data_IF_029500402649
#
_entry.id   IF_029500402649
#
_cell.length_a   1.000
_cell.length_b   1.000
_cell.length_c   1.000
_cell.angle_alpha   90.00
_cell.angle_beta   90.00
_cell.angle_gamma   90.00
#
_symmetry.space_group_name_H-M   'P 1'
#
loop_
_entity.id
_entity.type
_entity.pdbx_description
1 polymer ?
#
# COMPACT_ATOMS: atom_id res chain seq x y z
N UNK A 1 -7.16 75.20 -3.48
CA UNK A 1 -8.92 76.44 -4.41
C UNK A 1 -9.97 75.15 -4.65
N UNK A 2 -10.54 75.15 -3.75
CA UNK A 2 -11.95 75.08 -3.73
C UNK A 2 -12.25 73.83 -3.67
N UNK A 3 -12.60 72.73 -2.29
CA UNK A 3 -13.93 72.88 -1.82
C UNK A 3 -15.42 72.76 -2.48
N UNK A 4 -15.73 71.99 -1.43
CA UNK A 4 -17.69 71.84 -1.27
C UNK A 4 -18.16 70.47 -2.11
N UNK A 5 -18.87 69.82 -1.26
CA UNK A 5 -19.67 69.79 0.33
C UNK A 5 -20.62 68.69 0.30
N UNK A 6 -21.01 67.87 1.09
CA UNK A 6 -22.51 67.20 1.11
C UNK A 6 -23.32 67.98 1.43
N UNK A 7 -24.46 67.82 1.49
CA UNK A 7 -25.24 67.10 2.82
C UNK A 7 -26.33 65.84 2.52
N UNK A 8 -26.05 64.70 3.55
CA UNK A 8 -27.16 65.10 4.71
C UNK A 8 -28.67 64.98 4.43
N UNK A 9 -28.92 63.57 5.09
CA UNK A 9 -30.87 63.58 5.63
C UNK A 9 -31.12 62.79 5.34
N UNK A 10 -31.94 61.50 5.71
CA UNK A 10 -32.69 61.31 6.91
C UNK A 10 -34.45 61.12 6.52
N UNK A 11 -35.16 60.19 6.56
CA UNK A 11 -36.46 59.28 6.81
C UNK A 11 -36.87 58.21 7.06
N UNK A 12 -36.89 57.48 8.45
CA UNK A 12 -38.01 56.75 8.88
C UNK A 12 -39.47 57.36 8.77
N UNK A 13 -40.30 56.77 8.89
CA UNK A 13 -41.26 56.72 10.15
C UNK A 13 -41.60 55.07 9.73
N UNK A 14 -41.96 54.41 11.19
CA UNK A 14 -43.29 53.84 11.50
C UNK A 14 -44.21 52.65 11.12
N UNK A 15 -43.82 52.00 12.00
CA UNK A 15 -45.09 50.70 12.50
C UNK A 15 -46.28 51.29 12.25
N UNK A 16 -47.33 50.64 12.20
CA UNK A 16 -48.47 50.26 13.14
C UNK A 16 -48.39 48.88 13.16
N UNK A 17 -48.32 48.72 14.56
CA UNK A 17 -49.70 47.73 15.47
C UNK A 17 -50.90 46.88 14.92
N UNK A 18 -51.60 46.20 14.95
CA UNK A 18 -52.63 45.50 16.12
C UNK A 18 -53.47 44.32 15.67
N UNK A 19 -53.61 43.29 16.36
CA UNK A 19 -54.71 42.52 17.33
C UNK A 19 -55.16 41.64 16.47
N UNK A 20 -54.68 40.53 17.28
CA UNK A 20 -55.78 39.38 16.83
C UNK A 20 -57.05 39.59 17.12
N UNK A 21 -57.92 38.32 16.88
CA UNK A 21 -59.07 37.79 17.94
C UNK A 21 -58.86 36.41 17.99
N UNK A 22 -59.23 36.07 19.47
CA UNK A 22 -59.87 34.90 20.30
C UNK A 22 -60.96 34.35 19.75
N UNK A 23 -60.92 32.63 18.95
CA UNK A 23 -62.09 32.01 18.94
C UNK A 23 -61.68 30.65 19.89
N UNK A 24 -62.26 30.39 20.89
CA UNK A 24 -62.94 29.55 21.78
C UNK A 24 -62.51 27.91 21.34
N UNK A 25 -62.79 26.90 21.84
CA UNK A 25 -62.75 26.06 22.07
C UNK A 25 -63.61 24.97 21.99
N UNK A 26 -63.51 24.00 21.43
CA UNK A 26 -64.07 22.62 21.38
C UNK A 26 -63.41 21.25 21.79
N UNK A 27 -63.83 20.85 22.86
CA UNK A 27 -63.31 19.42 23.09
C UNK A 27 -63.72 18.42 22.39
N UNK A 28 -63.15 17.76 21.91
CA UNK A 28 -63.82 16.40 21.35
C UNK A 28 -62.28 15.43 22.08
N UNK A 29 -62.37 14.39 22.77
CA UNK A 29 -61.43 13.43 23.29
C UNK A 29 -61.48 12.42 22.17
N UNK A 30 -60.60 11.90 21.82
CA UNK A 30 -60.57 10.22 20.77
C UNK A 30 -59.08 10.33 20.65
N UNK A 31 -59.02 8.76 21.44
CA UNK A 31 -57.72 8.19 21.80
C UNK A 31 -56.94 7.76 20.67
N UNK A 32 -55.48 8.35 21.34
CA UNK A 32 -54.79 8.17 20.85
C UNK A 32 -53.88 6.87 21.38
N UNK A 33 -54.07 5.55 19.89
CA UNK A 33 -53.28 4.50 20.45
C UNK A 33 -51.35 5.14 20.32
N UNK A 34 -50.83 4.72 21.21
CA UNK A 34 -49.10 5.13 21.22
C UNK A 34 -48.16 4.25 20.16
N UNK A 35 -48.15 4.89 18.93
CA UNK A 35 -47.15 4.29 18.03
C UNK A 35 -46.03 4.76 18.74
N UNK A 36 -45.66 4.37 19.51
CA UNK A 36 -43.95 4.73 20.37
C UNK A 36 -43.11 3.71 18.65
N UNK A 37 -42.62 5.13 17.89
CA UNK A 37 -41.55 4.65 16.93
C UNK A 37 -40.27 4.73 17.48
N UNK A 38 -40.18 3.77 17.95
CA UNK A 38 -38.40 3.67 18.28
C UNK A 38 -37.54 3.92 17.30
N UNK A 39 -36.96 4.51 17.31
CA UNK A 39 -36.11 5.19 16.25
C UNK A 39 -34.52 4.53 16.66
N UNK A 40 -34.48 3.12 16.10
CA UNK A 40 -33.60 3.02 16.09
C UNK A 40 -32.42 3.58 15.38
N UNK A 41 -31.64 4.53 16.28
CA UNK A 41 -30.02 4.84 15.43
C UNK A 41 -29.43 3.61 15.54
N UNK A 42 -29.23 3.03 14.17
CA UNK A 42 -28.65 2.27 13.86
C UNK A 42 -27.21 2.74 13.87
N UNK A 43 -26.37 2.91 14.23
CA UNK A 43 -24.97 3.39 14.53
C UNK A 43 -24.52 3.17 13.04
N UNK A 44 -23.93 4.01 12.32
CA UNK A 44 -22.63 3.27 11.20
C UNK A 44 -21.95 2.04 11.61
N UNK A 45 -22.29 0.52 11.94
CA UNK A 45 -21.64 -0.08 11.80
C UNK A 45 -20.17 0.05 11.43
N UNK A 46 -19.36 0.50 12.00
CA UNK A 46 -17.87 0.40 11.80
C UNK A 46 -17.54 -0.77 11.13
N UNK A 47 -17.34 -0.83 9.80
CA UNK A 47 -16.76 -2.26 9.65
C UNK A 47 -15.45 -2.36 9.91
N UNK A 48 -15.03 -2.96 10.88
CA UNK A 48 -13.92 -3.56 12.04
C UNK A 48 -12.79 -3.49 9.81
N UNK A 49 -11.56 -3.69 10.19
CA UNK A 49 -10.83 -3.14 9.04
C UNK A 49 -10.08 -4.94 9.31
N UNK A 50 -10.92 -5.67 7.97
CA UNK A 50 -10.55 -7.00 8.30
C UNK A 50 -9.52 -7.42 7.55
N UNK A 51 -8.30 -7.14 8.08
CA UNK A 51 -6.94 -7.67 8.08
C UNK A 51 -6.99 -9.47 7.80
N UNK A 52 -7.15 -10.03 6.48
CA UNK A 52 -6.98 -11.07 6.76
C UNK A 52 -6.32 -11.91 6.23
N UNK A 53 -5.48 -12.62 7.35
CA UNK A 53 -4.15 -13.47 7.63
C UNK A 53 -4.00 -14.48 6.63
N UNK A 54 -3.49 -14.99 5.99
CA UNK A 54 -3.53 -16.32 4.81
C UNK A 54 -3.63 -17.36 5.68
N UNK A 55 -4.25 -18.51 5.42
CA UNK A 55 -4.16 -20.25 5.91
C UNK A 55 -3.04 -20.27 6.00
N UNK A 56 -2.07 -20.17 5.75
CA UNK A 56 -0.56 -20.60 5.95
C UNK A 56 -0.18 -19.72 6.86
N UNK A 57 0.09 -18.54 6.95
CA UNK A 57 0.36 -17.64 8.09
C UNK A 57 -0.15 -17.99 9.60
N UNK A 58 -1.20 -18.76 9.36
CA UNK A 58 -2.38 -18.77 10.35
C UNK A 58 -1.45 -20.32 11.03
N UNK A 59 -1.47 -21.62 9.89
CA UNK A 59 -0.68 -22.97 9.60
C UNK A 59 0.84 -22.31 10.86
N UNK A 60 1.46 -21.64 10.14
CA UNK A 60 3.09 -21.12 10.85
C UNK A 60 2.80 -20.41 11.92
N UNK A 61 1.79 -19.83 12.14
CA UNK A 61 1.80 -19.56 13.87
C UNK A 61 1.15 -20.19 14.44
N UNK A 62 0.31 -20.98 14.58
CA UNK A 62 -0.26 -22.77 15.04
C UNK A 62 1.13 -23.10 15.13
N UNK A 63 1.76 -23.89 14.22
CA UNK A 63 3.33 -24.62 14.65
C UNK A 63 3.87 -23.92 15.68
N UNK A 64 4.40 -22.85 15.52
CA UNK A 64 5.61 -21.85 16.39
C UNK A 64 4.66 -21.99 17.48
N UNK A 65 3.60 -21.60 17.75
CA UNK A 65 2.79 -21.57 19.31
C UNK A 65 2.85 -22.63 20.05
N UNK A 66 2.42 -24.03 19.14
CA UNK A 66 3.16 -25.49 19.82
C UNK A 66 4.70 -25.92 20.20
N UNK A 67 5.21 -25.21 19.12
CA UNK A 67 7.07 -26.04 19.29
C UNK A 67 7.83 -24.81 19.72
N UNK A 68 7.25 -23.76 19.80
CA UNK A 68 8.48 -22.31 19.92
C UNK A 68 9.29 -22.63 18.90
N UNK A 69 10.09 -21.47 19.15
CA UNK A 69 11.92 -21.18 18.06
C UNK A 69 12.59 -21.80 18.70
N UNK A 70 13.57 -22.15 18.01
CA UNK A 70 14.92 -22.58 18.25
C UNK A 70 16.01 -21.38 18.68
N UNK A 71 16.71 -21.43 20.05
CA UNK A 71 17.38 -20.59 20.38
C UNK A 71 18.30 -20.29 19.16
N UNK A 72 18.64 -21.40 18.27
CA UNK A 72 19.62 -20.48 16.97
C UNK A 72 18.96 -19.56 16.05
N UNK A 73 17.73 -19.64 16.44
CA UNK A 73 17.42 -18.65 15.70
C UNK A 73 16.78 -16.96 16.24
N UNK A 74 17.33 -17.10 17.36
CA UNK A 74 17.32 -15.76 18.19
C UNK A 74 18.44 -14.60 17.37
N UNK A 75 17.91 -13.66 17.58
CA UNK A 75 19.21 -12.51 17.77
C UNK A 75 20.33 -12.26 18.10
N UNK A 76 21.40 -12.53 18.14
CA UNK A 76 22.58 -12.88 19.23
C UNK A 76 22.64 -11.50 20.55
N UNK A 77 21.94 -10.44 20.17
CA UNK A 77 21.47 -9.46 21.34
C UNK A 77 20.21 -9.14 21.16
N UNK A 78 19.39 -10.22 20.68
CA UNK A 78 17.84 -10.40 21.88
C UNK A 78 17.74 -9.95 22.98
N UNK A 79 16.73 -8.71 23.03
CA UNK A 79 16.05 -8.38 25.00
C UNK A 79 15.59 -9.36 25.40
N UNK A 80 15.82 -8.83 26.66
CA UNK A 80 14.71 -9.96 27.19
C UNK A 80 13.24 -9.47 27.29
N UNK A 81 13.08 -8.15 26.96
CA UNK A 81 11.81 -7.47 27.22
C UNK A 81 11.99 -6.51 26.06
N UNK A 82 10.63 -6.01 25.81
CA UNK A 82 10.42 -4.86 24.29
C UNK A 82 8.98 -4.15 25.21
N UNK A 83 9.39 -2.95 24.81
CA UNK A 83 7.91 -2.26 25.08
C UNK A 83 7.45 -1.78 24.11
N UNK A 84 6.38 -1.85 23.24
CA UNK A 84 6.10 -1.73 21.52
C UNK A 84 5.90 -0.39 22.16
N UNK A 85 6.34 0.92 21.08
CA UNK A 85 6.52 2.13 21.46
C UNK A 85 5.29 2.57 20.11
N UNK A 86 5.16 3.70 19.99
CA UNK A 86 4.44 4.56 18.87
C UNK A 86 5.32 4.45 17.36
N UNK A 87 4.84 4.03 16.20
CA UNK A 87 5.86 3.85 15.29
C UNK A 87 6.55 2.78 15.02
N UNK A 88 6.70 1.58 16.20
CA UNK A 88 6.96 0.21 15.86
C UNK A 88 6.44 -0.32 14.47
N UNK A 89 7.04 -1.32 14.23
CA UNK A 89 6.48 -2.44 13.20
C UNK A 89 6.55 -3.64 13.21
N UNK A 90 5.76 -4.80 13.55
CA UNK A 90 6.18 -6.09 13.43
C UNK A 90 7.56 -6.43 13.09
N UNK A 91 7.86 -5.70 11.78
CA UNK A 91 9.00 -6.31 11.12
C UNK A 91 10.22 -5.80 12.14
N UNK A 92 10.28 -4.34 12.66
CA UNK A 92 11.07 -3.87 13.86
C UNK A 92 11.34 -4.35 14.66
N UNK A 93 10.46 -4.89 15.31
CA UNK A 93 10.09 -5.57 16.73
C UNK A 93 10.44 -6.94 16.42
N UNK A 94 10.06 -7.88 15.08
CA UNK A 94 10.92 -8.87 14.98
C UNK A 94 12.13 -9.25 14.57
N UNK A 95 12.86 -7.84 14.49
CA UNK A 95 13.97 -7.83 13.90
C UNK A 95 14.96 -7.72 15.45
N UNK A 96 14.83 -7.20 16.56
CA UNK A 96 14.92 -7.46 17.49
C UNK A 96 15.58 -8.66 18.61
N UNK A 97 14.27 -9.48 18.37
CA UNK A 97 14.10 -11.38 18.94
C UNK A 97 14.84 -11.94 17.70
N UNK A 98 14.19 -12.23 16.44
CA UNK A 98 14.59 -12.99 15.60
C UNK A 98 16.13 -12.63 14.81
N UNK A 99 16.98 -13.34 14.15
CA UNK A 99 17.98 -13.11 12.93
C UNK A 99 17.70 -12.93 11.90
N UNK A 100 15.92 -12.79 11.74
CA UNK A 100 15.51 -12.66 10.30
C UNK A 100 14.16 -11.38 11.11
N UNK A 101 14.29 -10.19 10.36
CA UNK A 101 12.72 -9.72 10.56
C UNK A 101 11.30 -10.36 10.28
N UNK A 102 11.75 -10.58 9.12
CA UNK A 102 10.80 -11.21 7.88
C UNK A 102 10.35 -12.40 8.77
N UNK A 103 10.45 -13.09 9.34
CA UNK A 103 10.08 -14.34 10.48
C UNK A 103 9.05 -13.28 11.48
N UNK A 104 8.39 -12.29 11.50
CA UNK A 104 7.30 -12.00 12.30
C UNK A 104 6.21 -12.85 12.51
N UNK A 105 5.66 -13.42 11.41
CA UNK A 105 4.86 -14.97 11.61
C UNK A 105 5.01 -16.07 13.14
N UNK A 106 6.37 -16.15 13.07
CA UNK A 106 6.96 -17.06 14.24
C UNK A 106 6.68 -16.60 15.16
N UNK A 107 7.35 -15.07 15.45
CA UNK A 107 6.91 -14.34 16.91
C UNK A 107 5.07 -13.85 16.88
N UNK A 108 4.35 -13.90 16.13
CA UNK A 108 3.52 -13.60 16.23
C UNK A 108 2.72 -14.79 16.70
N UNK A 109 3.00 -16.10 15.87
CA UNK A 109 2.90 -18.06 16.88
C UNK A 109 3.41 -17.77 17.76
N UNK A 110 3.86 -17.54 18.43
CA UNK A 110 4.50 -17.39 19.86
C UNK A 110 4.33 -16.71 20.93
N UNK A 111 2.80 -15.82 20.46
CA UNK A 111 2.25 -15.61 21.11
C UNK A 111 0.51 -15.55 20.56
N UNK A 112 0.26 -16.45 20.19
CA UNK A 112 -1.32 -17.11 19.61
C UNK A 112 -1.80 -16.55 20.46
N UNK A 113 -1.82 -17.22 21.91
CA UNK A 113 -2.81 -16.93 22.91
C UNK A 113 -3.41 -15.60 23.36
N UNK A 114 -2.29 -14.63 22.94
CA UNK A 114 -2.41 -13.13 23.64
C UNK A 114 -2.91 -12.65 22.55
N UNK A 115 -2.44 -13.00 21.36
CA UNK A 115 -2.85 -11.80 20.00
C UNK A 115 -2.98 -12.85 19.04
N UNK A 116 -4.37 -12.75 18.95
CA UNK A 116 -5.49 -13.29 18.10
C UNK A 116 -4.75 -12.77 16.23
N UNK A 117 -4.66 -11.66 16.27
CA UNK A 117 -4.46 -10.72 15.04
C UNK A 117 -3.21 -10.31 15.67
N UNK A 118 -2.36 -10.41 14.40
CA UNK A 118 -0.76 -9.91 14.68
C UNK A 118 -0.58 -8.88 14.20
N UNK A 119 -1.72 -8.13 13.71
CA UNK A 119 -2.19 -6.50 13.28
C UNK A 119 -2.47 -5.85 14.41
N UNK A 120 -2.89 -6.08 15.39
CA UNK A 120 -3.43 -5.91 16.45
C UNK A 120 -2.62 -5.54 17.77
N UNK A 121 -1.50 -5.34 17.35
CA UNK A 121 -0.21 -5.40 18.41
C UNK A 121 -0.06 -3.82 18.33
N UNK A 122 -0.53 -2.83 19.80
CA UNK A 122 -0.71 -1.81 20.48
C UNK A 122 0.61 -1.09 21.14
N UNK A 123 0.52 -0.12 20.68
CA UNK A 123 1.46 0.99 21.64
C UNK A 123 1.54 0.49 23.29
N UNK A 124 2.40 0.17 24.29
CA UNK A 124 2.77 0.35 25.48
C UNK A 124 2.59 -1.06 25.93
N UNK A 125 2.24 -2.18 24.94
CA UNK A 125 2.24 -3.50 25.46
C UNK A 125 3.74 -4.08 25.70
N UNK A 126 4.11 -5.15 26.42
CA UNK A 126 5.32 -5.29 26.68
C UNK A 126 5.32 -6.51 26.36
N UNK A 127 6.41 -7.37 25.68
CA UNK A 127 7.00 -8.32 24.84
C UNK A 127 8.00 -8.49 25.57
N UNK A 128 8.51 -10.27 26.40
CA UNK A 128 9.07 -10.84 26.79
C UNK A 128 9.43 -11.92 26.60
N UNK A 129 10.92 -12.06 26.37
CA UNK A 129 11.31 -13.53 26.16
C UNK A 129 11.29 -14.87 27.24
N UNK A 130 10.52 -15.31 26.73
CA UNK A 130 10.56 -16.91 27.62
C UNK A 130 11.76 -17.95 26.86
N UNK A 131 12.63 -18.24 27.77
CA UNK A 131 13.62 -18.84 27.56
C UNK A 131 13.09 -20.53 27.65
N UNK A 132 13.05 -21.33 27.94
CA UNK A 132 12.57 -22.60 28.26
C UNK A 132 12.98 -23.91 27.10
N UNK A 133 13.22 -24.92 27.99
CA UNK A 133 13.62 -26.42 27.28
C UNK A 133 14.59 -26.13 25.53
N UNK A 134 15.35 -24.89 25.90
CA UNK A 134 15.77 -25.26 24.27
C UNK A 134 15.52 -24.01 22.90
N UNK A 135 13.83 -23.91 23.58
CA UNK A 135 13.41 -22.63 22.61
C UNK A 135 13.44 -21.84 23.28
N UNK A 136 12.77 -21.29 22.35
CA UNK A 136 12.54 -19.62 23.08
C UNK A 136 11.23 -19.51 22.45
N UNK A 137 9.86 -18.24 23.00
CA UNK A 137 8.58 -17.99 23.08
C UNK A 137 8.62 -16.37 23.82
N UNK A 138 8.17 -15.77 22.76
CA UNK A 138 7.81 -14.14 23.29
C UNK A 138 6.31 -14.08 23.54
N UNK A 139 5.85 -14.05 25.07
CA UNK A 139 5.19 -13.48 25.59
C UNK A 139 4.78 -12.20 25.80
N UNK A 140 2.90 -11.54 25.62
CA UNK A 140 2.41 -10.42 26.31
C UNK A 140 2.20 -10.19 27.28
N UNK A 141 2.99 -9.37 27.97
CA UNK A 141 2.17 -9.01 29.20
C UNK A 141 2.82 -7.84 30.35
N UNK A 142 2.60 -7.97 31.88
CA UNK A 142 3.03 -7.28 32.32
C UNK A 142 3.84 -8.37 33.59
N UNK A 143 5.45 -8.09 33.80
CA UNK A 143 6.02 -9.04 34.57
C UNK A 143 5.68 -8.45 35.59
N UNK A 144 4.44 -9.12 37.08
CA UNK A 144 4.77 -8.54 38.19
C UNK A 144 5.74 -9.85 38.80
N UNK A 145 6.52 -8.94 39.26
CA UNK A 145 7.56 -9.28 40.27
C UNK A 145 7.17 -9.26 41.92
N UNK A 146 6.63 -10.39 42.02
CA UNK A 146 6.66 -10.57 43.19
C UNK A 146 7.94 -11.05 43.84
N UNK A 147 8.45 -10.95 45.36
CA UNK A 147 9.70 -10.76 45.64
C UNK A 147 9.90 -12.19 46.40
N UNK A 148 8.85 -12.94 46.00
CA UNK A 148 9.32 -14.75 46.20
C UNK A 148 9.72 -15.32 44.98
N UNK A 149 10.15 -14.68 43.46
CA UNK A 149 10.46 -15.58 42.55
C UNK A 149 9.67 -15.82 41.44
N UNK A 150 8.47 -16.29 41.84
CA UNK A 150 7.35 -16.66 40.66
C UNK A 150 6.55 -15.61 40.14
N UNK A 151 6.69 -15.33 38.93
CA UNK A 151 6.38 -14.14 38.11
C UNK A 151 4.68 -14.82 37.76
N UNK A 152 3.99 -14.50 38.38
CA UNK A 152 2.57 -14.51 37.93
C UNK A 152 1.81 -13.24 36.96
N UNK A 153 2.07 -14.22 35.55
CA UNK A 153 1.59 -12.95 33.96
C UNK A 153 -0.03 -12.94 34.70
N UNK A 154 -0.40 -11.63 34.44
CA UNK A 154 -1.92 -11.49 34.33
C UNK A 154 -2.03 -10.89 32.91
N UNK A 155 -2.88 -11.38 31.52
CA UNK A 155 -3.01 -10.87 30.77
C UNK A 155 -3.97 -10.06 30.65
N UNK A 156 -3.72 -8.82 30.32
CA UNK A 156 -4.66 -7.29 30.07
C UNK A 156 -5.12 -7.13 29.06
N UNK A 157 -5.72 -7.57 28.17
CA UNK A 157 -6.32 -7.25 26.79
C UNK A 157 -6.54 -5.71 27.02
N UNK A 158 -5.79 -4.77 25.97
CA UNK A 158 -5.99 -3.58 26.09
C UNK A 158 -6.97 -3.17 24.96
N UNK A 159 -7.84 -3.26 24.74
CA UNK A 159 -9.05 -2.95 23.19
C UNK A 159 -8.23 -1.43 23.70
N UNK A 160 -7.36 -0.92 22.08
CA UNK A 160 -6.81 0.30 21.67
C UNK A 160 -7.93 0.00 20.57
N UNK A 161 -7.63 1.54 20.11
CA UNK A 161 -8.31 2.24 18.76
C UNK A 161 -7.66 1.23 17.49
N UNK A 162 -8.16 0.40 16.60
CA UNK A 162 -7.69 -0.20 15.49
C UNK A 162 -6.78 0.55 14.84
N UNK A 163 -6.64 1.65 14.68
CA UNK A 163 -6.01 3.20 13.99
C UNK A 163 -4.53 3.09 14.62
N UNK A 164 -4.56 3.12 16.15
CA UNK A 164 -3.19 2.73 16.97
C UNK A 164 -2.51 1.18 16.85
N UNK A 165 -3.10 0.18 15.82
CA UNK A 165 -1.90 -0.89 16.00
C UNK A 165 -1.06 -0.47 14.81
N UNK A 166 0.03 -1.48 15.36
CA UNK A 166 1.40 -1.71 14.37
C UNK A 166 1.11 -1.92 13.48
N UNK A 167 1.84 -1.55 12.51
CA UNK A 167 1.96 -1.66 11.05
C UNK A 167 2.70 -3.36 10.61
N UNK A 168 2.80 -4.22 9.90
CA UNK A 168 3.37 -5.19 9.37
C UNK A 168 5.08 -4.96 9.09
N UNK A 169 4.78 -3.91 7.45
CA UNK A 169 5.18 -2.87 7.14
C UNK A 169 4.86 -1.53 7.06
N UNK A 170 5.51 -0.44 7.09
CA UNK A 170 5.24 0.88 6.78
C UNK A 170 4.56 0.33 5.15
N UNK A 171 2.84 0.92 5.65
CA UNK A 171 2.32 1.00 4.47
C UNK A 171 2.03 1.77 3.73
N UNK A 172 2.37 3.15 4.20
CA UNK A 172 2.61 5.04 3.16
C UNK A 172 3.80 4.41 2.61
N UNK A 173 4.97 3.97 3.06
CA UNK A 173 5.75 3.52 2.25
C UNK A 173 5.59 2.58 0.58
N UNK A 174 4.88 1.80 0.78
CA UNK A 174 3.73 0.96 -0.80
C UNK A 174 2.37 1.29 -1.10
N UNK A 175 1.91 2.13 -0.35
CA UNK A 175 0.71 2.82 -0.71
C UNK A 175 0.37 3.67 -2.13
N UNK A 176 1.32 4.69 -2.48
CA UNK A 176 1.72 5.59 -3.71
C UNK A 176 2.06 4.17 -4.66
N UNK A 177 2.55 3.04 -4.76
CA UNK A 177 3.28 2.46 -5.94
C UNK A 177 2.00 1.22 -5.93
N UNK A 178 1.41 0.77 -5.02
CA UNK A 178 0.23 -0.07 -5.33
C UNK A 178 -0.45 0.66 -6.32
N UNK A 179 -1.01 2.01 -6.34
CA UNK A 179 -1.91 2.55 -7.48
C UNK A 179 -1.22 3.22 -8.95
N UNK A 180 0.55 3.21 -8.52
CA UNK A 180 1.03 3.43 -9.69
C UNK A 180 1.44 2.78 -10.73
N UNK A 181 2.10 1.50 -9.89
CA UNK A 181 2.79 0.84 -10.83
C UNK A 181 1.77 -0.36 -11.61
N UNK A 182 1.89 0.05 -12.96
CA UNK A 182 0.92 -1.08 -13.88
C UNK A 182 1.73 -1.64 -15.16
N UNK A 183 2.14 -2.65 -15.25
CA UNK A 183 2.16 -3.67 -16.00
C UNK A 183 1.40 -4.49 -17.21
N UNK A 184 1.33 -4.20 -18.76
CA UNK A 184 0.22 -4.99 -19.26
C UNK A 184 1.38 -6.27 -20.06
N UNK A 185 0.62 -7.05 -19.48
CA UNK A 185 0.86 -8.51 -20.00
C UNK A 185 1.36 -8.76 -21.53
N UNK A 186 0.80 -7.48 -22.55
CA UNK A 186 0.80 -7.58 -24.18
C UNK A 186 0.46 -6.11 -24.49
N UNK A 187 0.94 -6.15 -25.41
CA UNK A 187 1.05 -4.32 -26.15
C UNK A 187 -0.42 -4.26 -26.82
N UNK A 188 -1.47 -5.23 -27.07
CA UNK A 188 -2.85 -5.35 -28.02
C UNK A 188 -3.56 -4.73 -26.72
N UNK A 189 -3.47 -4.81 -25.36
CA UNK A 189 -4.26 -5.01 -23.98
C UNK A 189 -3.99 -2.63 -23.90
N UNK A 190 -2.68 -2.48 -24.34
CA UNK A 190 -2.75 -1.28 -24.18
C UNK A 190 -3.61 -0.11 -25.24
N UNK A 191 -3.39 -1.25 -26.64
CA UNK A 191 -3.86 -0.27 -27.69
C UNK A 191 -5.44 -0.13 -27.75
N UNK A 192 -6.32 -1.18 -27.31
CA UNK A 192 -7.59 -1.24 -26.62
C UNK A 192 -7.90 -0.48 -25.46
N UNK A 193 -6.81 0.29 -24.69
CA UNK A 193 -7.21 1.02 -23.40
C UNK A 193 -7.72 2.48 -23.69
N UNK A 194 -8.66 2.58 -23.16
CA UNK A 194 -8.96 4.09 -23.48
C UNK A 194 -8.07 5.29 -23.53
N UNK A 195 -8.02 6.47 -24.76
CA UNK A 195 -6.71 7.19 -24.37
C UNK A 195 -7.70 8.60 -24.41
N UNK A 196 -6.39 9.47 -23.88
CA UNK A 196 -6.44 11.01 -23.87
C UNK A 196 -6.75 11.44 -25.43
N UNK A 197 -7.85 12.29 -25.96
CA UNK A 197 -7.95 12.65 -27.31
C UNK A 197 -7.59 14.28 -27.64
N UNK A 198 -7.84 14.62 -26.41
CA UNK A 198 -8.25 16.28 -26.17
C UNK A 198 -7.82 16.87 -25.32
N UNK A 199 -7.69 18.13 -24.92
CA UNK A 199 -7.44 18.93 -23.93
C UNK A 199 -8.55 19.95 -23.91
N UNK A 200 -8.88 20.59 -22.66
CA UNK A 200 -9.52 22.01 -22.61
C UNK A 200 -8.87 22.91 -23.78
N UNK A 201 -9.22 24.04 -24.67
CA UNK A 201 -9.19 24.75 -25.72
C UNK A 201 -8.04 25.69 -25.19
N UNK A 202 -6.59 25.60 -26.00
CA UNK A 202 -5.96 26.31 -25.47
C UNK A 202 -4.54 25.57 -24.60
N UNK A 203 -4.89 24.54 -24.10
CA UNK A 203 -3.92 23.62 -23.72
C UNK A 203 -3.29 22.66 -23.95
N UNK A 204 -2.65 22.40 -24.05
CA UNK A 204 -1.52 21.64 -24.75
C UNK A 204 -1.11 20.27 -23.61
N UNK A 205 -1.10 20.78 -22.39
CA UNK A 205 -0.57 19.59 -21.32
C UNK A 205 -1.47 20.36 -20.45
N UNK A 206 -2.53 19.06 -19.45
CA UNK A 206 -3.22 18.97 -18.48
C UNK A 206 -2.42 19.07 -16.86
N UNK A 207 -2.78 19.85 -16.32
CA UNK A 207 -2.64 19.78 -14.97
C UNK A 207 -3.96 19.18 -14.11
N UNK A 208 -3.97 19.46 -12.30
CA UNK A 208 -4.69 19.38 -11.50
C UNK A 208 -6.09 20.34 -11.74
N UNK A 209 -7.17 19.72 -11.66
CA UNK A 209 -8.51 20.12 -11.63
C UNK A 209 -8.67 20.65 -13.17
N UNK A 210 -8.35 20.43 -14.31
CA UNK A 210 -8.27 20.82 -15.55
C UNK A 210 -9.32 19.14 -16.57
N UNK A 211 -9.83 19.90 -17.49
CA UNK A 211 -10.71 19.18 -18.31
C UNK A 211 -10.22 18.26 -19.37
N UNK A 212 -9.83 17.01 -19.46
CA UNK A 212 -9.60 16.19 -20.27
C UNK A 212 -10.91 15.16 -20.92
N UNK A 213 -10.66 15.17 -22.32
CA UNK A 213 -11.55 14.65 -23.10
C UNK A 213 -10.83 13.10 -23.54
N UNK A 214 -11.68 12.06 -23.38
CA UNK A 214 -11.51 10.31 -23.54
C UNK A 214 -11.92 9.34 -24.74
N UNK A 215 -11.62 9.42 -25.31
CA UNK A 215 -12.01 8.43 -26.15
C UNK A 215 -11.97 6.52 -26.08
N UNK A 216 -12.90 5.93 -25.58
CA UNK A 216 -12.65 4.64 -25.88
C UNK A 216 -13.72 3.93 -24.86
N UNK A 217 -13.73 2.61 -24.38
CA UNK A 217 -14.79 1.95 -23.63
C UNK A 217 -14.50 2.41 -22.09
N UNK A 218 -15.29 2.77 -21.75
CA UNK A 218 -15.34 2.82 -20.25
C UNK A 218 -15.58 1.62 -19.38
N UNK A 219 -16.77 0.91 -19.62
CA UNK A 219 -17.46 0.01 -18.92
C UNK A 219 -18.27 0.34 -17.66
N UNK A 220 -18.58 1.46 -17.29
CA UNK A 220 -19.36 1.96 -16.80
C UNK A 220 -18.71 2.57 -15.01
N UNK A 221 -17.40 3.08 -15.35
CA UNK A 221 -16.31 2.73 -14.26
C UNK A 221 -16.47 4.65 -14.39
N UNK A 222 -16.17 4.83 -13.23
CA UNK A 222 -16.34 6.67 -12.76
C UNK A 222 -14.39 6.88 -12.16
N UNK A 223 -13.49 5.93 -11.47
CA UNK A 223 -12.78 6.35 -11.36
C UNK A 223 -10.88 5.59 -12.26
N UNK A 224 -10.24 6.63 -13.07
CA UNK A 224 -9.57 6.03 -13.79
C UNK A 224 -8.19 6.26 -13.45
N UNK A 225 -6.95 5.60 -13.88
CA UNK A 225 -5.48 6.11 -13.90
C UNK A 225 -5.32 5.84 -15.07
N UNK A 226 -4.43 7.47 -15.18
CA UNK A 226 -3.69 8.09 -16.90
C UNK A 226 -2.34 7.87 -17.00
N UNK A 227 -1.73 6.92 -17.95
CA UNK A 227 -0.74 6.18 -18.51
C UNK A 227 -0.14 6.62 -19.34
N UNK A 228 1.50 7.00 -19.22
CA UNK A 228 1.94 7.29 -20.17
C UNK A 228 2.36 6.21 -21.49
N UNK A 229 3.04 6.14 -22.35
CA UNK A 229 3.08 4.95 -23.40
C UNK A 229 3.98 3.72 -22.93
N UNK A 230 3.84 3.11 -22.24
CA UNK A 230 4.67 1.95 -21.77
C UNK A 230 5.72 1.55 -22.61
N UNK A 231 6.94 1.31 -21.96
CA UNK A 231 8.26 0.18 -22.35
C UNK A 231 8.06 -0.55 -22.18
N UNK A 232 8.96 -1.35 -22.91
CA UNK A 232 9.05 -2.98 -22.95
C UNK A 232 10.29 -2.95 -22.13
N UNK A 233 9.42 -4.00 -20.65
CA UNK A 233 10.59 -4.92 -19.98
C UNK A 233 11.16 -6.04 -20.49
N UNK A 234 12.89 -5.76 -20.39
CA UNK A 234 13.14 -6.79 -20.86
C UNK A 234 14.09 -7.76 -19.99
N UNK A 235 13.98 -9.39 -20.12
CA UNK A 235 14.85 -9.91 -19.45
C UNK A 235 16.20 -9.38 -19.44
N UNK A 236 17.32 -9.02 -18.13
CA UNK A 236 18.88 -8.45 -18.56
C UNK A 236 19.39 -9.47 -19.33
N UNK A 237 19.58 -11.42 -18.94
CA UNK A 237 19.90 -12.34 -19.57
C UNK A 237 19.29 -12.86 -20.69
N UNK A 238 17.94 -12.77 -21.17
CA UNK A 238 17.21 -13.55 -22.61
C UNK A 238 17.48 -12.74 -23.44
N UNK A 239 16.93 -11.30 -22.87
CA UNK A 239 16.50 -10.39 -23.43
C UNK A 239 15.09 -9.97 -23.92
N UNK A 240 14.54 -11.09 -23.95
CA UNK A 240 13.35 -11.56 -24.17
C UNK A 240 12.19 -10.25 -23.21
N UNK A 241 10.75 -9.74 -23.76
CA UNK A 241 10.26 -9.39 -23.57
C UNK A 241 9.42 -9.44 -22.23
N UNK A 242 9.34 -9.70 -20.88
CA UNK A 242 8.28 -9.97 -19.58
C UNK A 242 7.37 -9.11 -19.55
N UNK A 243 7.25 -7.86 -20.24
CA UNK A 243 5.90 -7.04 -20.14
C UNK A 243 6.06 -5.58 -20.73
N UNK A 244 5.04 -5.00 -20.42
CA UNK A 244 4.86 -3.65 -20.67
C UNK A 244 5.46 -2.43 -19.45
N UNK A 245 6.03 -1.88 -18.73
CA UNK A 245 5.64 -0.82 -18.01
C UNK A 245 4.95 0.47 -18.25
N UNK A 246 4.16 0.81 -18.05
CA UNK A 246 3.32 1.95 -18.20
C UNK A 246 3.81 3.14 -16.62
N UNK A 247 4.21 4.21 -17.81
CA UNK A 247 4.81 5.19 -16.47
C UNK A 247 3.43 5.95 -16.17
N UNK A 248 3.27 6.18 -14.81
CA UNK A 248 2.04 6.97 -14.14
C UNK A 248 2.21 7.98 -14.38
N UNK A 249 0.67 8.96 -14.71
CA UNK A 249 0.54 10.03 -14.77
C UNK A 249 -0.72 11.00 -14.15
N UNK A 250 -1.31 10.07 -13.41
CA UNK A 250 -2.24 10.86 -12.27
C UNK A 250 -3.39 9.77 -12.40
N UNK A 251 -4.69 10.53 -11.85
CA UNK A 251 -5.69 9.66 -11.58
C UNK A 251 -7.25 11.17 -12.17
N UNK A 252 -7.76 10.24 -13.50
CA UNK A 252 -9.32 11.20 -13.42
C UNK A 252 -10.59 10.72 -13.10
N UNK A 253 -11.45 11.51 -13.16
CA UNK A 253 -13.04 10.95 -13.12
C UNK A 253 -13.74 11.31 -14.05
N UNK A 254 -14.70 10.03 -14.20
CA UNK A 254 -15.54 10.53 -15.01
C UNK A 254 -16.58 11.58 -14.63
N UNK A 255 -17.05 12.64 -15.52
CA UNK A 255 -17.92 13.48 -15.30
C UNK A 255 -18.98 13.66 -16.26
N UNK A 256 -18.55 13.43 -17.33
CA UNK A 256 -20.21 12.60 -18.39
C UNK A 256 -19.38 11.85 -19.30
N UNK A 257 -20.17 10.56 -19.74
CA UNK A 257 -20.05 9.94 -20.63
C UNK A 257 -20.33 10.93 -22.45
N UNK A 258 -19.06 10.17 -23.11
CA UNK A 258 -19.33 10.42 -24.49
C UNK A 258 -20.33 9.96 -25.45
N UNK A 259 -20.79 10.64 -26.40
CA UNK A 259 -21.95 9.89 -27.18
C UNK A 259 -21.42 9.68 -28.51
N UNK A 260 -22.08 8.77 -29.45
CA UNK A 260 -21.79 8.86 -30.60
C UNK A 260 -23.04 9.08 -30.86
N UNK A 261 -22.91 10.03 -32.61
CA UNK A 261 -24.67 10.52 -33.14
C UNK A 261 -24.04 10.43 -35.01
N UNK A 262 -24.60 11.55 -35.38
CA UNK A 262 -24.53 12.06 -36.76
C UNK A 262 -23.86 13.86 -36.68
N UNK A 263 -23.17 14.32 -37.22
CA UNK A 263 -22.85 15.18 -37.37
C UNK A 263 -23.92 16.50 -38.43
N UNK A 264 -24.17 17.83 -38.33
CA UNK A 264 -24.85 18.35 -39.84
C UNK A 264 -24.62 18.05 -40.91
N UNK A 265 -23.62 17.26 -41.22
CA UNK A 265 -22.95 16.78 -41.93
C UNK A 265 -23.59 15.46 -42.65
N UNK A 266 -24.02 15.15 -41.84
CA UNK A 266 -24.51 13.23 -42.19
C UNK A 266 -23.28 12.26 -41.67
N UNK A 267 -21.95 12.92 -41.66
CA UNK A 267 -20.84 12.01 -41.02
C UNK A 267 -20.86 11.62 -39.57
N UNK A 268 -20.54 10.92 -39.17
CA UNK A 268 -20.73 10.11 -38.14
C UNK A 268 -19.42 10.64 -36.65
N UNK A 269 -20.32 11.38 -35.83
CA UNK A 269 -19.82 12.75 -34.69
C UNK A 269 -19.74 11.64 -33.11
N UNK A 270 -18.41 11.81 -33.23
CA UNK A 270 -17.84 11.37 -31.93
C UNK A 270 -17.45 12.20 -30.78
N UNK A 271 -18.70 12.50 -29.81
CA UNK A 271 -18.33 13.27 -28.46
C UNK A 271 -17.60 12.52 -27.58
N UNK A 272 -16.48 12.75 -27.38
CA UNK A 272 -15.49 12.17 -26.26
C UNK A 272 -16.29 11.90 -25.15
N UNK A 273 -16.20 11.33 -23.85
CA UNK A 273 -15.97 11.45 -22.69
C UNK A 273 -15.42 12.21 -22.24
N UNK A 274 -16.18 13.10 -21.17
CA UNK A 274 -15.23 14.37 -20.29
C UNK A 274 -15.12 13.72 -19.09
N UNK A 275 -13.67 14.23 -18.65
CA UNK A 275 -13.19 13.84 -17.48
C UNK A 275 -12.30 15.44 -16.46
N UNK A 276 -12.02 14.89 -15.14
CA UNK A 276 -11.62 15.69 -14.44
C UNK A 276 -9.95 15.23 -14.06
N UNK A 277 -9.09 16.14 -14.28
CA UNK A 277 -7.89 15.56 -13.55
C UNK A 277 -7.83 15.58 -11.85
N UNK A 278 -8.03 14.71 -11.08
CA UNK A 278 -8.00 14.65 -9.88
C UNK A 278 -6.53 14.80 -9.17
N UNK A 279 -5.56 14.50 -9.53
CA UNK A 279 -4.44 14.27 -9.26
C UNK A 279 -3.10 13.85 -10.50
N UNK A 280 -2.01 14.74 -10.19
CA UNK A 280 -1.17 14.19 -11.36
C UNK A 280 0.14 14.18 -10.63
N UNK A 281 0.57 13.24 -11.30
CA UNK A 281 2.63 13.68 -10.95
C UNK A 281 3.56 14.27 -11.95
N UNK A 282 3.09 13.97 -13.02
CA UNK A 282 3.31 14.26 -14.49
C UNK A 282 2.27 15.27 -15.31
N UNK A 283 2.78 16.07 -16.10
CA UNK A 283 1.79 16.85 -16.99
C UNK A 283 1.46 15.78 -17.78
N UNK A 284 -0.51 15.79 -18.07
CA UNK A 284 -1.09 14.80 -19.11
C UNK A 284 -0.59 15.28 -20.29
N UNK A 285 -0.98 14.44 -21.53
CA UNK A 285 -0.86 14.63 -22.56
C UNK A 285 -1.83 14.14 -23.28
N UNK A 286 -2.09 14.60 -24.72
CA UNK A 286 -2.83 13.71 -25.93
C UNK A 286 -2.21 12.58 -26.28
N UNK A 287 -3.04 11.69 -26.13
CA UNK A 287 -2.33 10.07 -26.27
C UNK A 287 -1.83 9.17 -25.19
N UNK A 288 -1.91 9.59 -23.86
CA UNK A 288 -1.94 8.84 -22.20
C UNK A 288 -3.00 7.88 -22.56
N UNK A 289 -2.79 7.09 -22.04
CA UNK A 289 -4.06 5.80 -21.86
C UNK A 289 -4.06 5.97 -20.32
N UNK A 290 -5.68 5.33 -20.33
CA UNK A 290 -5.83 4.87 -19.02
C UNK A 290 -6.77 3.23 -18.79
N UNK A 291 -6.27 3.45 -17.46
CA UNK A 291 -6.73 1.78 -16.73
C UNK A 291 -7.48 1.79 -15.63
N UNK A 292 -8.21 1.28 -15.61
CA UNK A 292 -9.39 1.52 -14.19
C UNK A 292 -8.57 1.15 -13.06
N UNK A 293 -8.95 2.20 -12.05
CA UNK A 293 -8.26 2.50 -10.66
C UNK A 293 -8.38 0.61 -10.21
N UNK A 294 -7.72 -0.35 -9.43
CA UNK A 294 -7.93 -1.46 -9.24
C UNK A 294 -8.83 -1.34 -7.98
N UNK A 295 -9.53 -2.30 -7.15
CA UNK A 295 -10.38 -2.02 -6.26
C UNK A 295 -9.27 -2.13 -5.24
N UNK A 296 -8.85 -1.45 -4.19
CA UNK A 296 -8.57 -1.19 -3.46
C UNK A 296 -7.98 -2.55 -1.95
N UNK A 297 -7.29 -3.24 -2.67
CA UNK A 297 -6.66 -4.86 -2.05
C UNK A 297 -5.82 -4.10 -0.60
N UNK A 298 -6.52 -3.99 0.60
CA UNK A 298 -5.78 -3.23 1.40
C UNK A 298 -5.29 -5.06 2.57
N UNK A 299 -5.35 -5.90 1.23
CA UNK A 299 -4.48 -6.84 1.99
C UNK A 299 -3.21 -7.03 2.86
N UNK A 300 -2.92 -7.09 3.79
CA UNK A 300 -2.06 -6.80 4.60
C UNK A 300 -1.30 -7.84 4.11
N UNK A 301 0.40 -7.46 3.51
CA UNK A 301 0.77 -8.80 3.44
C UNK A 301 2.00 -9.01 4.67
N UNK A 302 1.83 -10.70 4.34
CA UNK A 302 2.91 -11.07 5.61
C UNK A 302 3.84 -11.12 4.75
N UNK A 303 5.37 -11.03 5.45
CA UNK A 303 6.42 -11.90 4.89
C UNK A 303 6.70 -12.81 5.19
N UNK A 304 7.49 -13.59 3.69
CA UNK A 304 7.85 -14.86 4.29
C UNK A 304 8.04 -15.00 3.07
N UNK A 305 9.37 -16.48 3.55
CA UNK A 305 10.30 -17.09 2.28
C UNK A 305 9.59 -17.85 1.24
N UNK A 306 10.34 -17.51 0.33
CA UNK A 306 9.17 -18.42 -1.65
C UNK A 306 9.19 -20.08 -1.35
N UNK A 307 7.93 -20.55 -1.46
CA UNK A 307 7.51 -21.90 -1.60
C UNK A 307 8.54 -22.68 -2.13
N UNK A 308 9.70 -22.55 -2.92
CA UNK A 308 10.47 -23.53 -3.87
C UNK A 308 11.61 -22.29 -4.21
N UNK A 309 12.78 -22.86 -4.72
CA UNK A 309 13.61 -22.63 -4.84
C UNK A 309 13.78 -21.48 -6.21
N UNK A 310 13.87 -20.07 -5.68
CA UNK A 310 13.88 -19.19 -6.80
C UNK A 310 14.96 -18.02 -6.86
N UNK A 311 15.58 -17.99 -8.03
CA UNK A 311 16.94 -16.81 -8.36
C UNK A 311 16.40 -16.63 -9.51
N UNK A 312 16.77 -15.11 -10.06
CA UNK A 312 16.38 -14.22 -10.68
C UNK A 312 17.24 -13.14 -11.03
N UNK A 313 17.02 -11.79 -11.80
CA UNK A 313 17.89 -10.57 -11.58
C UNK A 313 16.41 -9.76 -11.40
N UNK A 314 17.17 -8.75 -11.17
CA UNK A 314 16.62 -7.41 -11.30
C UNK A 314 16.43 -6.99 -12.94
N UNK A 315 15.29 -6.57 -13.17
CA UNK A 315 14.71 -6.32 -14.66
C UNK A 315 15.24 -4.50 -14.94
N UNK A 316 14.59 -3.97 -13.71
CA UNK A 316 14.48 -2.50 -13.98
C UNK A 316 14.33 -1.59 -13.07
N UNK A 317 14.28 -0.89 -12.27
CA UNK A 317 14.55 0.09 -11.20
C UNK A 317 13.31 1.18 -11.86
N UNK A 318 12.37 1.52 -10.90
CA UNK A 318 10.85 2.12 -10.94
C UNK A 318 11.35 3.57 -11.23
N UNK A 319 10.79 3.88 -12.17
CA UNK A 319 11.47 5.79 -12.36
C UNK A 319 12.12 5.83 -12.85
N UNK A 320 12.85 4.73 -14.13
CA UNK A 320 13.96 5.01 -14.85
C UNK A 320 15.36 5.29 -14.60
N UNK A 321 15.37 5.03 -12.72
CA UNK A 321 16.56 5.51 -12.22
C UNK A 321 17.76 4.34 -12.70
N UNK A 322 19.26 4.69 -12.79
CA UNK A 322 20.08 3.88 -13.12
C UNK A 322 20.60 2.69 -11.69
N UNK A 323 20.14 3.39 -10.90
CA UNK A 323 20.53 2.63 -9.37
C UNK A 323 19.86 2.68 -8.59
N UNK A 324 19.04 1.99 -7.39
CA UNK A 324 18.67 1.93 -6.73
C UNK A 324 18.90 1.73 -5.23
N UNK A 325 18.00 2.35 -3.80
CA UNK A 325 18.59 1.89 -2.49
C UNK A 325 17.44 1.90 -1.88
N UNK A 326 17.52 1.44 -0.60
CA UNK A 326 16.89 1.39 0.54
C UNK A 326 14.96 2.47 -0.02
N UNK A 327 14.22 1.45 0.03
CA UNK A 327 12.61 2.29 -0.37
C UNK A 327 12.20 2.52 -1.24
N UNK A 328 13.39 1.54 -2.38
CA UNK A 328 12.82 2.34 -3.98
C UNK A 328 12.35 0.42 -4.61
N UNK A 329 11.57 0.94 -5.53
CA UNK A 329 10.97 0.03 -6.03
C UNK A 329 11.86 -0.74 -7.46
N UNK A 330 11.91 -2.00 -7.78
CA UNK A 330 12.38 -2.76 -8.74
C UNK A 330 11.78 -3.89 -9.18
N UNK A 331 11.80 -3.87 -10.70
CA UNK A 331 11.08 -5.34 -11.24
C UNK A 331 11.97 -6.79 -11.52
N UNK A 332 11.57 -7.50 -10.99
CA UNK A 332 12.18 -8.53 -10.97
C UNK A 332 11.84 -10.11 -11.90
N UNK A 333 12.85 -10.49 -13.06
CA UNK A 333 12.43 -11.17 -13.91
C UNK A 333 11.76 -12.76 -13.77
N UNK A 334 11.17 -12.51 -12.13
CA UNK A 334 10.29 -13.77 -11.89
C UNK A 334 9.03 -13.47 -11.88
N UNK A 335 7.80 -14.52 -11.61
CA UNK A 335 6.36 -13.94 -11.09
C UNK A 335 5.59 -15.58 -10.51
N UNK A 336 4.80 -15.30 -10.91
CA UNK A 336 3.70 -16.52 -10.31
C UNK A 336 3.84 -18.09 -10.80
N UNK A 337 4.32 -17.41 -11.90
CA UNK A 337 4.71 -19.29 -12.71
C UNK A 337 6.15 -19.46 -11.74
N UNK A 338 6.84 -18.80 -11.57
CA UNK A 338 8.19 -18.93 -10.58
C UNK A 338 7.72 -19.20 -9.18
N UNK A 339 6.82 -19.42 -8.29
CA UNK A 339 6.10 -19.43 -7.54
C UNK A 339 6.15 -18.07 -6.27
N UNK A 340 6.54 -16.68 -6.75
CA UNK A 340 6.18 -16.14 -6.25
C UNK A 340 4.92 -15.26 -6.01
N UNK A 341 4.64 -14.86 -4.90
CA UNK A 341 3.42 -14.50 -4.71
C UNK A 341 3.57 -12.93 -3.13
N UNK A 342 2.67 -12.42 -3.23
CA UNK A 342 2.89 -11.51 -2.46
C UNK A 342 3.32 -11.87 -1.01
N UNK A 343 4.46 -10.70 -0.73
CA UNK A 343 5.01 -10.84 0.45
C UNK A 343 5.76 -11.83 0.75
N UNK A 344 6.46 -12.27 -0.21
CA UNK A 344 8.20 -13.21 -0.58
C UNK A 344 8.74 -12.63 -0.24
N UNK A 345 9.64 -12.75 -0.01
CA UNK A 345 11.25 -12.01 0.70
C UNK A 345 12.46 -12.81 -0.24
N UNK A 346 13.53 -11.66 -0.66
CA UNK A 346 14.07 -12.28 -1.42
C UNK A 346 15.75 -11.67 -0.78
N UNK A 347 16.77 -12.69 -0.67
CA UNK A 347 18.12 -12.02 -0.67
C UNK A 347 18.93 -11.10 -1.90
N UNK A 348 19.25 -9.82 -1.60
CA UNK A 348 19.83 -9.47 -2.79
C UNK A 348 21.57 -10.04 -2.99
N UNK A 349 21.99 -10.09 -4.03
CA UNK A 349 23.34 -10.82 -4.15
C UNK A 349 24.23 -9.49 -5.24
N UNK A 350 25.15 -9.30 -4.98
CA UNK A 350 26.00 -8.95 -4.78
C UNK A 350 27.19 -9.88 -5.73
N UNK A 351 27.57 -9.77 -7.08
CA UNK A 351 28.74 -10.71 -8.27
C UNK A 351 29.79 -10.18 -7.60
N UNK A 352 30.96 -10.95 -7.09
CA UNK A 352 31.96 -10.90 -6.34
C UNK A 352 32.89 -10.15 -8.09
N UNK A 353 33.79 -9.09 -8.06
CA UNK A 353 34.08 -9.17 -8.96
C UNK A 353 35.33 -9.65 -9.31
N UNK A 354 35.43 -10.00 -10.45
CA UNK A 354 37.28 -10.27 -11.26
C UNK A 354 38.17 -9.86 -11.25
N UNK A 355 39.05 -9.70 -10.14
CA UNK A 355 40.54 -9.03 -10.07
C UNK A 355 41.37 -10.36 -10.62
N UNK A 356 42.75 -8.81 -10.83
CA UNK A 356 44.10 -9.30 -10.99
C UNK A 356 44.90 -9.64 -9.60
N UNK A 357 45.10 -10.82 -8.94
CA UNK A 357 46.13 -10.85 -8.03
C UNK A 357 47.55 -9.93 -8.18
N UNK A 358 47.79 -8.72 -7.71
CA UNK A 358 48.87 -8.04 -8.02
C UNK A 358 50.07 -9.09 -7.12
N UNK A 359 49.81 -9.10 -5.80
CA UNK A 359 50.57 -10.07 -4.75
C UNK A 359 51.90 -11.54 -4.98
N UNK A 360 51.11 -11.79 -6.72
CA UNK A 360 52.33 -12.69 -6.67
C UNK A 360 52.81 -12.11 -8.45
N UNK A 361 53.71 -12.94 -8.81
CA UNK A 361 54.50 -12.49 -10.04
C UNK A 361 54.00 -13.01 -11.22
N UNK A 362 52.97 -13.85 -11.46
CA UNK A 362 51.77 -14.47 -12.49
C UNK A 362 50.80 -13.75 -12.95
N UNK A 363 50.19 -12.84 -11.31
CA UNK A 363 49.00 -11.48 -11.88
C UNK A 363 47.82 -12.80 -12.14
N UNK A 364 47.87 -13.77 -11.24
CA UNK A 364 46.28 -14.58 -12.10
C UNK A 364 45.32 -13.85 -11.17
N UNK A 365 44.29 -14.31 -12.54
CA UNK A 365 43.24 -13.58 -12.47
C UNK A 365 42.12 -14.20 -11.14
N UNK A 366 41.34 -13.88 -10.29
CA UNK A 366 40.74 -14.08 -9.01
C UNK A 366 39.51 -13.75 -9.08
N UNK A 367 38.68 -14.27 -9.23
CA UNK A 367 37.05 -13.91 -8.72
C UNK A 367 36.99 -13.97 -7.45
N UNK A 368 36.45 -12.85 -6.97
CA UNK A 368 35.64 -12.45 -5.07
C UNK A 368 34.38 -13.02 -5.00
N UNK A 369 34.54 -13.33 -3.94
CA UNK A 369 32.82 -13.83 -3.45
C UNK A 369 31.74 -13.02 -3.58
N UNK A 370 30.59 -14.04 -3.93
CA UNK A 370 29.60 -13.33 -4.12
C UNK A 370 29.14 -12.67 -2.76
N UNK A 371 28.46 -11.55 -2.26
CA UNK A 371 27.96 -10.79 -1.41
C UNK A 371 26.46 -10.66 -1.05
N UNK A 372 26.18 -11.23 -0.27
CA UNK A 372 24.59 -10.91 0.61
C UNK A 372 24.90 -9.33 0.71
N UNK A 373 23.85 -8.32 0.12
CA UNK A 373 23.92 -7.02 0.21
C UNK A 373 23.12 -6.13 0.93
N UNK A 374 21.66 -7.09 0.57
CA UNK A 374 20.14 -6.41 0.67
C UNK A 374 18.97 -7.46 0.94
N UNK A 375 17.56 -7.29 1.13
CA UNK A 375 16.08 -7.75 1.18
C UNK A 375 15.80 -7.18 0.21
N UNK A 376 14.85 -7.79 -0.41
CA UNK A 376 13.51 -7.14 -1.39
C UNK A 376 12.27 -8.20 -0.55
N UNK A 377 11.05 -7.06 -0.33
CA UNK A 377 9.85 -7.41 -0.14
C UNK A 377 9.04 -7.61 -1.85
N UNK A 378 8.00 -8.57 -2.05
CA UNK A 378 7.71 -8.54 -3.53
C UNK A 378 6.07 -8.49 -2.84
N UNK A 379 5.56 -7.07 -3.56
CA UNK A 379 4.31 -6.41 -3.12
C UNK A 379 3.30 -7.02 -4.22
N UNK A 380 3.98 -6.65 -5.66
CA UNK A 380 2.79 -7.39 -6.78
C UNK A 380 3.44 -8.08 -7.55
N UNK A 381 2.55 -8.86 -7.73
CA UNK A 381 3.18 -10.36 -8.37
C UNK A 381 2.25 -10.24 -9.91
N UNK A 382 2.88 -10.62 -11.26
CA UNK A 382 2.51 -10.76 -12.42
C UNK A 382 2.56 -12.14 -13.16
N UNK A 383 2.18 -12.35 -13.71
CA UNK A 383 2.68 -14.25 -14.61
C UNK A 383 4.30 -14.56 -14.68
N UNK A 384 4.79 -13.13 -15.24
CA UNK A 384 6.03 -13.57 -16.16
C UNK A 384 7.28 -12.33 -15.17
N UNK A 385 6.78 -11.79 -14.46
CA UNK A 385 7.38 -10.65 -13.62
C UNK A 385 6.84 -9.85 -11.95
N UNK A 386 7.91 -9.59 -11.07
CA UNK A 386 7.00 -9.09 -10.17
C UNK A 386 7.79 -7.48 -9.69
N UNK A 387 7.08 -6.97 -8.88
CA UNK A 387 7.37 -5.76 -8.27
C UNK A 387 7.93 -6.29 -6.38
N UNK A 388 8.72 -5.78 -6.79
CA UNK A 388 9.37 -5.35 -5.16
C UNK A 388 9.93 -4.07 -4.54
N UNK A 389 10.20 -4.43 -3.40
CA UNK A 389 10.56 -3.14 -2.63
C UNK A 389 11.45 -3.11 -2.15
N UNK A 390 12.84 -2.38 -2.20
CA UNK A 390 14.26 -2.60 -1.31
C UNK A 390 13.90 -2.38 0.34
N UNK A 391 14.29 -3.35 0.77
CA UNK A 391 13.56 -3.17 2.57
C UNK A 391 14.94 -2.87 3.14
N UNK A 392 15.98 -3.51 3.20
CA UNK A 392 17.74 -3.02 2.96
C UNK A 392 18.28 -3.26 2.29
N UNK A 393 19.61 -2.40 2.13
CA UNK A 393 20.88 -2.14 0.94
C UNK A 393 21.89 -2.03 1.82
N UNK A 394 22.93 -2.35 1.92
CA UNK A 394 23.95 -1.92 1.54
C UNK A 394 24.62 -1.11 0.73
N UNK A 395 24.50 -1.59 -0.31
CA UNK A 395 24.76 -0.39 -1.48
C UNK A 395 23.55 -0.62 -2.75
N UNK A 396 23.96 0.25 -3.45
CA UNK A 396 23.05 0.82 -4.62
C UNK A 396 23.08 -0.32 -5.16
N UNK A 397 21.49 -0.93 -5.94
CA UNK A 397 21.30 -1.69 -7.06
C UNK A 397 20.81 -1.43 -8.03
N UNK A 398 21.64 -2.12 -9.15
CA UNK A 398 21.19 -1.91 -10.42
C UNK A 398 20.45 -3.00 -11.18
N UNK A 399 19.91 -2.40 -12.68
CA UNK A 399 19.20 -4.12 -13.45
C UNK A 399 20.67 -4.85 -13.42
N UNK A 400 20.26 -6.09 -14.00
CA UNK A 400 20.95 -7.33 -13.90
C UNK A 400 21.47 -8.05 -12.43
N UNK A 401 21.60 -6.87 -11.18
CA UNK A 401 22.07 -7.55 -9.83
C UNK A 401 20.93 -9.10 -9.79
N UNK A 402 21.45 -9.67 -8.93
CA UNK A 402 20.74 -11.37 -8.49
C UNK A 402 20.17 -11.11 -7.34
N UNK A 403 19.05 -12.07 -7.69
CA UNK A 403 18.22 -12.52 -6.37
C UNK A 403 17.82 -13.88 -5.96
N UNK A 404 17.91 -14.36 -4.68
CA UNK A 404 17.63 -15.70 -4.47
C UNK A 404 16.51 -15.71 -3.04
N UNK A 405 16.17 -17.16 -2.79
CA UNK A 405 15.96 -16.96 -1.34
C UNK A 405 16.35 -16.49 -0.50
N UNK A 406 15.86 -15.80 0.74
CA UNK A 406 16.47 -15.07 2.15
C UNK A 406 17.98 -16.43 2.23
#
# INVERSE_FOLDING_TARGET
MTQRSLPQAAHSPSRPDQRAPAWRAASMAAAVSGLLVATLWSSPARAEPNFPISQQQRSTAQQVAEAGVPLSELSPNAPDSHTVKRGDTLWGVSGLFLKSPWRWPELWGMNLQQIRNPHLIFPGQMLYLDKSNGRARLRVGQVLSDSSGNAKLSPRVREGNLDDAIATVPLHLLEPFFNEAVIFDSSDELLKAPRLVATQEGRVLLSRGETAYVRGELGGRRDWRLFREPKPLRDPATREVLGYEAQYVGTLALVREGAEGTGADGQPLVVPSTFTVNSIRQEAAVGDRLAPVPPRDFNNMAPHAPRQDVAGQLVSIYGDALSAGQNQIVALNRGSRDGLDRGTILALWRDGSTIRDMTLADKPVIKLPDERHGLLLVFRVFDRMSYALILNVKEPVKAGDRFTQP
#
